data_IF_509137943561
#
_entry.id   IF_509137943561
#
_cell.length_a   1.000
_cell.length_b   1.000
_cell.length_c   1.000
_cell.angle_alpha   90.00
_cell.angle_beta   90.00
_cell.angle_gamma   90.00
#
_symmetry.space_group_name_H-M   'P 1'
#
loop_
_entity.id
_entity.type
_entity.pdbx_description
1 polymer ?
#
# COMPACT_ATOMS: atom_id res chain seq x y z
N UNK A 1 34.08 -21.87 12.76
CA UNK A 1 32.97 -22.19 12.29
C UNK A 1 31.80 -21.39 12.32
N UNK A 2 31.44 -20.63 11.30
CA UNK A 2 30.44 -19.53 11.10
C UNK A 2 28.75 -20.72 11.90
N UNK A 3 28.41 -19.94 12.36
CA UNK A 3 26.89 -20.15 12.99
C UNK A 3 26.22 -20.16 12.14
N UNK A 4 25.31 -21.07 11.23
CA UNK A 4 24.69 -20.87 10.59
C UNK A 4 23.03 -20.12 11.43
N UNK A 5 23.06 -19.22 11.74
CA UNK A 5 21.61 -18.62 12.05
C UNK A 5 20.68 -19.57 11.05
N UNK A 6 19.70 -20.15 11.91
CA UNK A 6 18.55 -20.61 11.08
C UNK A 6 18.12 -20.14 11.36
N UNK A 7 17.17 -18.75 10.00
CA UNK A 7 15.83 -17.91 9.49
C UNK A 7 14.96 -18.81 9.74
N UNK A 8 14.34 -18.85 10.66
CA UNK A 8 13.07 -20.42 10.72
C UNK A 8 12.03 -19.65 9.32
N UNK A 9 12.20 -20.55 8.29
CA UNK A 9 10.77 -20.48 7.43
C UNK A 9 9.54 -19.80 7.83
N UNK A 10 9.66 -18.74 7.32
CA UNK A 10 8.38 -17.86 7.58
C UNK A 10 7.15 -18.73 6.98
N UNK A 11 6.35 -19.54 7.64
CA UNK A 11 4.72 -19.84 7.53
C UNK A 11 3.71 -18.82 7.37
N UNK A 12 2.71 -19.23 6.63
CA UNK A 12 1.86 -18.32 6.41
C UNK A 12 1.39 -17.81 7.84
N UNK A 13 0.98 -16.64 7.36
CA UNK A 13 0.28 -15.85 9.07
C UNK A 13 -0.89 -16.95 8.97
N UNK A 14 -1.38 -16.76 10.30
CA UNK A 14 -3.25 -17.71 10.58
C UNK A 14 -4.13 -17.04 10.78
N UNK A 15 -4.06 -15.51 10.70
CA UNK A 15 -5.35 -14.78 11.28
C UNK A 15 -5.19 -12.99 10.46
N UNK A 16 -6.13 -12.67 10.37
CA UNK A 16 -6.21 -11.18 9.77
C UNK A 16 -5.87 -10.75 8.89
N UNK A 17 -5.86 -9.62 8.15
CA UNK A 17 -5.40 -9.18 7.13
C UNK A 17 -4.28 -9.89 6.46
N UNK A 18 -3.17 -10.17 6.66
CA UNK A 18 -2.18 -10.53 6.38
C UNK A 18 -2.17 -12.24 6.07
N UNK A 19 -2.92 -13.12 7.04
CA UNK A 19 -3.80 -14.39 6.44
C UNK A 19 -4.69 -14.66 5.38
N UNK A 20 -5.27 -13.83 5.17
CA UNK A 20 -6.18 -13.56 3.61
C UNK A 20 -5.65 -12.88 2.91
N UNK A 21 -5.04 -12.03 2.67
CA UNK A 21 -4.04 -11.14 1.32
C UNK A 21 -3.08 -12.17 0.88
N UNK A 22 -2.46 -12.93 1.94
CA UNK A 22 -1.74 -13.83 1.25
C UNK A 22 -2.19 -15.18 0.82
N UNK A 23 -3.33 -15.79 1.25
CA UNK A 23 -4.60 -16.79 0.93
C UNK A 23 -4.80 -15.74 -1.11
N UNK A 24 -5.34 -14.84 -0.98
CA UNK A 24 -5.60 -14.24 -2.19
C UNK A 24 -4.63 -14.28 -2.65
N UNK A 25 -3.91 -13.50 -3.05
CA UNK A 25 -2.70 -13.43 -3.89
C UNK A 25 -1.83 -15.07 -4.33
N UNK A 26 -1.83 -16.03 -3.20
CA UNK A 26 -1.91 -17.15 -3.67
C UNK A 26 -2.35 -18.34 -4.41
N UNK A 27 -3.87 -18.35 -4.09
CA UNK A 27 -5.00 -19.44 -4.39
C UNK A 27 -6.36 -18.54 -5.06
N UNK A 28 -5.98 -17.21 -4.81
CA UNK A 28 -7.68 -16.24 -6.00
C UNK A 28 -6.98 -15.29 -6.72
N UNK A 29 -5.65 -15.41 -7.41
CA UNK A 29 -4.98 -13.97 -7.64
C UNK A 29 -5.90 -13.95 -8.95
N UNK A 30 -6.26 -14.81 -9.80
CA UNK A 30 -7.79 -14.23 -10.51
C UNK A 30 -8.58 -13.45 -10.57
N UNK A 31 -9.03 -14.20 -8.95
CA UNK A 31 -10.08 -13.01 -8.46
C UNK A 31 -9.80 -11.81 -7.99
N UNK A 32 -8.74 -12.20 -7.50
CA UNK A 32 -8.42 -10.69 -6.81
C UNK A 32 -8.05 -9.58 -8.03
N UNK A 33 -7.57 -9.99 -9.06
CA UNK A 33 -6.63 -9.27 -10.10
C UNK A 33 -8.10 -8.52 -10.80
N UNK A 34 -8.87 -9.35 -11.01
CA UNK A 34 -10.17 -9.13 -11.51
C UNK A 34 -10.85 -8.43 -11.11
N UNK A 35 -11.16 -7.86 -9.68
CA UNK A 35 -11.70 -7.13 -8.46
C UNK A 35 -10.84 -5.82 -8.56
N UNK A 36 -9.83 -5.88 -8.67
CA UNK A 36 -8.96 -4.61 -8.56
C UNK A 36 -9.00 -3.66 -10.08
N UNK A 37 -9.04 -4.44 -11.49
CA UNK A 37 -8.97 -3.88 -12.30
C UNK A 37 -10.86 -3.45 -12.67
N UNK A 38 -11.53 -4.24 -12.16
CA UNK A 38 -13.32 -3.76 -11.90
C UNK A 38 -13.35 -2.45 -11.32
N UNK A 39 -12.38 -1.95 -10.41
CA UNK A 39 -12.26 -0.75 -9.50
C UNK A 39 -11.69 0.29 -9.96
N UNK A 40 -10.35 0.01 -11.01
CA UNK A 40 -9.85 1.10 -11.27
C UNK A 40 -9.72 0.78 -12.93
N UNK A 41 -10.83 2.39 -13.39
CA UNK A 41 -10.82 2.73 -15.01
C UNK A 41 -9.12 3.24 -15.38
N UNK A 42 -8.18 4.11 -14.12
CA UNK A 42 -6.82 4.28 -14.52
C UNK A 42 -6.03 3.19 -14.78
N UNK A 43 -6.02 2.30 -14.07
CA UNK A 43 -5.32 0.99 -14.25
C UNK A 43 -5.40 0.14 -15.17
N UNK A 44 -6.53 -0.28 -15.75
CA UNK A 44 -7.03 -0.88 -16.91
C UNK A 44 -6.75 -0.14 -18.08
N UNK A 45 -6.70 1.45 -18.26
CA UNK A 45 -6.59 2.10 -19.13
C UNK A 45 -4.82 2.38 -19.82
N UNK A 46 -4.10 1.69 -18.58
CA UNK A 46 -3.10 1.86 -17.75
C UNK A 46 -2.20 0.81 -19.09
N UNK A 47 -2.84 -0.81 -18.72
CA UNK A 47 -2.34 -2.28 -19.13
C UNK A 47 -3.32 -2.18 -20.38
N UNK A 48 -3.74 -1.59 -21.21
CA UNK A 48 -4.77 -1.36 -22.04
C UNK A 48 -5.76 -2.75 -22.28
N UNK A 49 -6.38 -2.83 -21.28
CA UNK A 49 -7.08 -3.64 -21.25
C UNK A 49 -6.76 -5.28 -20.19
N UNK A 50 -5.69 -5.25 -20.28
CA UNK A 50 -4.85 -6.37 -19.90
C UNK A 50 -5.44 -6.56 -18.23
N UNK A 51 -5.79 -7.58 -17.37
CA UNK A 51 -6.11 -7.77 -16.14
C UNK A 51 -4.98 -8.61 -15.70
N UNK A 52 -3.82 -8.73 -15.70
CA UNK A 52 -3.04 -9.39 -15.31
C UNK A 52 -2.05 -8.66 -14.26
N UNK A 53 -1.93 -9.26 -13.07
CA UNK A 53 -0.91 -8.62 -12.57
C UNK A 53 -0.07 -9.69 -11.69
N UNK A 54 1.16 -9.12 -12.05
CA UNK A 54 3.06 -9.96 -11.61
C UNK A 54 3.11 -9.60 -9.95
N UNK A 55 2.08 -10.65 -9.45
CA UNK A 55 2.61 -10.59 -8.10
C UNK A 55 4.06 -10.72 -7.87
N UNK A 56 4.79 -9.68 -6.94
CA UNK A 56 5.81 -9.98 -6.25
C UNK A 56 5.97 -10.67 -4.37
N UNK A 57 5.13 -10.23 -3.97
CA UNK A 57 4.28 -10.19 -2.71
C UNK A 57 2.91 -10.57 -2.48
N UNK A 58 2.73 -10.85 -1.60
CA UNK A 58 3.41 -12.00 -0.38
C UNK A 58 3.73 -12.88 -1.26
N UNK A 59 4.47 -14.26 -1.13
CA UNK A 59 4.46 -15.20 -2.44
C UNK A 59 5.47 -16.47 -1.51
N UNK A 60 4.10 -17.63 -1.32
CA UNK A 60 4.43 -18.76 -0.69
C UNK A 60 5.74 -19.29 -0.75
N UNK A 61 6.77 -19.42 -2.01
CA UNK A 61 7.59 -19.93 -2.60
C UNK A 61 8.69 -18.96 -1.58
N UNK A 62 8.33 -17.92 -1.64
CA UNK A 62 9.67 -16.64 -1.13
C UNK A 62 9.15 -16.37 0.60
N UNK A 63 8.74 -17.48 1.42
CA UNK A 63 8.03 -17.24 2.70
C UNK A 63 7.24 -15.81 3.18
N UNK A 64 6.54 -15.62 1.91
CA UNK A 64 5.53 -14.57 2.07
C UNK A 64 6.28 -13.15 2.39
N UNK A 65 7.22 -13.05 1.81
CA UNK A 65 8.20 -11.79 2.22
C UNK A 65 7.37 -10.42 2.31
N UNK A 66 7.08 -9.50 2.54
CA UNK A 66 6.40 -8.65 3.47
C UNK A 66 7.96 -7.74 2.90
N UNK A 67 8.27 -5.96 2.07
CA UNK A 67 8.96 -5.54 1.40
C UNK A 67 8.77 -3.87 1.74
N UNK A 68 10.18 -3.28 2.79
CA UNK A 68 9.72 -1.99 3.01
C UNK A 68 10.92 -0.79 2.45
N UNK A 69 11.99 -0.69 2.52
CA UNK A 69 12.50 0.14 2.25
C UNK A 69 13.52 -0.67 0.40
N UNK A 70 13.50 -1.72 0.47
CA UNK A 70 14.05 -2.93 -0.16
C UNK A 70 12.95 -2.99 -1.46
N UNK A 71 11.54 -2.47 -1.44
CA UNK A 71 10.45 -2.63 -2.71
C UNK A 71 11.04 -2.48 -3.85
N UNK A 72 11.89 -0.83 -4.18
CA UNK A 72 12.11 -0.42 -5.38
C UNK A 72 13.12 -1.61 -6.15
N UNK A 73 13.47 -2.26 -5.46
CA UNK A 73 14.65 -3.37 -6.42
C UNK A 73 13.70 -4.74 -7.18
N UNK A 74 12.42 -4.59 -6.82
CA UNK A 74 11.47 -5.50 -7.27
C UNK A 74 10.93 -4.97 -8.66
N UNK A 75 10.96 -3.42 -8.64
CA UNK A 75 10.39 -2.53 -10.09
C UNK A 75 11.59 -2.12 -10.58
N UNK A 76 13.17 -1.90 -10.38
CA UNK A 76 13.93 -1.93 -11.32
C UNK A 76 14.73 -2.94 -11.79
N UNK A 77 15.10 -2.69 -12.98
CA UNK A 77 16.35 -4.38 -13.66
C UNK A 77 17.68 -3.72 -13.70
N UNK A 78 17.52 -1.97 -13.67
CA UNK A 78 18.82 -1.60 -13.83
C UNK A 78 19.48 -1.00 -12.02
N UNK A 79 20.46 -1.35 -11.74
CA UNK A 79 20.93 -1.46 -10.66
C UNK A 79 21.15 0.27 -9.83
N UNK A 80 21.50 0.68 -10.88
CA UNK A 80 21.90 2.55 -10.56
C UNK A 80 20.91 3.21 -10.84
N UNK A 81 19.87 3.09 -11.42
CA UNK A 81 18.19 3.65 -11.05
C UNK A 81 17.75 3.29 -10.32
N UNK A 82 17.79 2.05 -9.45
CA UNK A 82 17.49 1.68 -8.47
C UNK A 82 18.22 2.95 -6.96
N UNK A 83 19.28 2.54 -7.30
CA UNK A 83 19.82 2.96 -6.24
C UNK A 83 19.51 4.99 -5.97
N UNK A 84 19.52 5.35 -6.87
CA UNK A 84 19.28 6.79 -7.27
C UNK A 84 17.59 7.43 -6.68
N UNK A 85 16.45 6.33 -7.14
CA UNK A 85 15.18 6.30 -6.60
C UNK A 85 15.26 5.79 -5.05
N UNK A 86 16.15 5.04 -4.38
CA UNK A 86 16.12 4.89 -3.24
C UNK A 86 17.11 5.65 -2.58
N UNK A 87 17.67 6.70 -3.09
CA UNK A 87 18.38 7.85 -2.33
C UNK A 87 17.49 8.61 -2.03
N UNK A 88 16.76 9.04 -3.89
CA UNK A 88 16.09 10.53 -3.75
C UNK A 88 14.91 10.19 -2.44
N UNK A 89 14.47 9.17 -1.84
CA UNK A 89 13.17 8.73 -1.20
C UNK A 89 13.73 8.76 0.07
N UNK A 90 15.28 8.75 0.76
CA UNK A 90 15.70 8.54 1.66
C UNK A 90 16.09 10.12 2.10
N UNK A 91 16.29 11.08 1.19
CA UNK A 91 16.11 12.25 1.15
C UNK A 91 15.05 12.88 1.30
N UNK A 92 13.47 12.60 0.70
CA UNK A 92 11.96 13.04 0.95
C UNK A 92 11.68 12.53 2.33
N UNK A 93 11.69 10.94 2.46
CA UNK A 93 11.40 10.36 3.95
C UNK A 93 12.19 9.62 4.81
N UNK A 94 11.64 9.59 6.15
CA UNK A 94 12.77 8.74 6.90
C UNK A 94 12.74 7.63 6.60
N UNK A 95 13.85 6.85 7.01
CA UNK A 95 14.60 5.41 7.24
C UNK A 95 13.12 4.49 7.73
N UNK A 96 12.83 3.53 7.21
CA UNK A 96 11.67 2.47 7.77
C UNK A 96 10.35 3.05 7.34
N UNK A 97 10.44 2.95 5.85
CA UNK A 97 9.02 3.71 4.97
C UNK A 97 8.40 2.16 5.17
N UNK A 98 6.97 2.60 5.01
CA UNK A 98 6.12 1.61 4.94
C UNK A 98 6.43 0.37 4.60
N UNK A 99 6.12 -0.78 5.51
CA UNK A 99 6.14 -2.20 5.22
C UNK A 99 4.63 -2.39 4.15
N UNK A 100 4.86 -2.77 2.70
CA UNK A 100 3.83 -3.16 1.77
C UNK A 100 3.19 -4.72 2.43
N UNK A 101 1.73 -4.66 2.22
CA UNK A 101 1.32 -5.59 2.18
C UNK A 101 1.47 -6.90 1.17
N UNK A 102 1.50 -6.13 0.35
CA UNK A 102 1.86 -6.31 -1.24
C UNK A 102 2.30 -6.04 -1.96
N UNK A 103 2.96 -6.45 -3.22
CA UNK A 103 3.60 -5.98 -4.03
C UNK A 103 3.40 -6.72 -5.22
N UNK A 104 2.77 -5.98 -6.45
CA UNK A 104 2.15 -6.43 -7.84
C UNK A 104 3.17 -5.25 -9.00
N UNK A 105 3.89 -5.81 -10.37
CA UNK A 105 3.57 -5.28 -11.37
C UNK A 105 2.95 -5.62 -12.70
N UNK A 106 2.63 -4.18 -13.36
CA UNK A 106 1.80 -4.67 -14.22
C UNK A 106 2.16 -3.77 -15.55
N UNK A 107 2.23 -4.73 -16.91
CA UNK A 107 2.57 -3.55 -18.00
C UNK A 107 2.04 -2.74 -18.69
N UNK A 108 2.58 -1.81 -18.60
CA UNK A 108 1.51 -0.67 -19.66
C UNK A 108 2.72 -0.79 -21.02
N UNK A 109 2.78 0.29 -22.08
CA UNK A 109 3.18 0.35 -23.35
C UNK A 109 5.02 0.47 -23.14
N UNK A 110 4.99 1.20 -22.58
CA UNK A 110 6.26 2.02 -22.50
C UNK A 110 7.14 1.38 -21.38
N UNK A 111 6.74 1.64 -19.97
CA UNK A 111 6.81 1.30 -18.72
C UNK A 111 6.06 0.22 -18.17
N UNK A 112 7.13 -0.63 -17.00
CA UNK A 112 5.85 -0.94 -16.53
C UNK A 112 5.47 -0.33 -15.01
N UNK A 113 4.21 -0.52 -14.60
CA UNK A 113 3.48 0.20 -13.93
C UNK A 113 3.89 -0.71 -12.32
N UNK A 114 3.73 -0.28 -10.93
CA UNK A 114 3.95 -0.70 -9.64
C UNK A 114 2.46 -0.79 -8.97
N UNK A 115 1.90 -1.71 -8.24
CA UNK A 115 1.25 -2.20 -7.77
C UNK A 115 1.80 -2.01 -5.93
N UNK A 116 1.17 -1.04 -5.12
CA UNK A 116 1.53 -1.20 -3.83
C UNK A 116 0.30 -1.17 -2.71
N UNK A 117 -0.29 -2.71 -1.46
CA UNK A 117 -0.63 -2.54 -0.91
C UNK A 117 -1.08 -2.40 0.20
N UNK A 118 -2.10 -2.11 1.21
CA UNK A 118 -1.96 -2.21 2.41
C UNK A 118 -3.41 -2.82 2.94
N UNK A 119 -3.56 -3.64 3.62
CA UNK A 119 -4.79 -4.78 4.03
C UNK A 119 -4.99 -4.76 5.73
N UNK A 120 -5.92 -4.42 5.65
CA UNK A 120 -6.86 -4.42 7.02
C UNK A 120 -7.79 -5.56 6.88
N UNK A 121 -8.03 -6.09 8.20
CA UNK A 121 -8.84 -6.28 8.84
C UNK A 121 -9.87 -5.88 9.80
N UNK A 122 -9.78 -4.69 10.46
CA UNK A 122 -10.64 -4.16 11.21
C UNK A 122 -10.34 -2.29 11.58
N UNK A 123 -11.46 -1.88 11.51
CA UNK A 123 -11.43 -0.41 11.38
C UNK A 123 -10.02 0.38 12.17
N UNK A 124 -10.02 -0.74 13.97
CA UNK A 124 -8.88 0.46 14.40
C UNK A 124 -7.66 -0.09 14.16
N UNK A 125 -7.47 -0.50 13.04
CA UNK A 125 -6.06 -0.75 12.21
C UNK A 125 -5.66 0.46 11.74
N UNK A 126 -6.59 1.23 11.31
CA UNK A 126 -6.33 2.60 10.79
C UNK A 126 -5.98 3.82 11.50
N UNK A 127 -6.30 3.86 12.68
CA UNK A 127 -5.82 4.80 13.68
C UNK A 127 -4.33 4.75 14.04
N UNK A 128 -3.62 5.29 14.06
CA UNK A 128 -2.41 5.42 13.81
C UNK A 128 -1.68 6.90 14.01
N UNK A 129 -0.62 7.54 14.63
CA UNK A 129 0.41 8.44 14.67
C UNK A 129 1.59 8.07 14.14
N UNK A 130 2.47 9.09 13.43
CA UNK A 130 4.05 9.28 13.75
C UNK A 130 4.19 9.16 15.07
N UNK A 131 5.85 8.06 14.90
CA UNK A 131 6.51 7.40 16.12
C UNK A 131 7.57 7.53 15.48
N UNK A 132 7.65 8.87 15.01
CA UNK A 132 9.63 9.16 14.99
C UNK A 132 9.99 10.09 15.85
N UNK A 133 10.78 9.98 16.43
CA UNK A 133 11.50 10.94 17.87
C UNK A 133 12.50 11.73 17.39
N UNK A 134 13.31 11.88 16.14
CA UNK A 134 14.20 12.56 15.88
C UNK A 134 13.67 13.90 15.04
N UNK A 135 14.18 15.28 15.34
CA UNK A 135 13.78 16.20 14.80
C UNK A 135 13.94 16.31 13.49
N UNK A 136 15.18 15.65 12.68
CA UNK A 136 15.37 15.29 10.78
C UNK A 136 14.03 14.25 10.46
N UNK A 137 13.79 13.69 11.47
CA UNK A 137 12.75 12.55 10.97
C UNK A 137 11.66 13.07 11.01
N UNK A 138 11.11 13.92 11.85
CA UNK A 138 10.04 14.43 12.29
C UNK A 138 9.97 15.76 11.11
N UNK A 139 10.92 16.51 10.58
CA UNK A 139 10.93 17.55 9.62
C UNK A 139 10.03 16.62 8.52
N UNK A 140 11.35 16.22 7.87
CA UNK A 140 11.06 15.71 6.53
C UNK A 140 10.09 14.41 6.40
N UNK A 141 8.85 13.96 7.35
CA UNK A 141 7.60 13.71 7.44
C UNK A 141 6.72 14.41 7.11
N UNK A 142 6.89 15.54 8.00
CA UNK A 142 6.19 16.66 8.29
C UNK A 142 5.71 17.57 6.54
N UNK A 143 6.82 17.70 6.66
CA UNK A 143 7.22 17.99 5.00
C UNK A 143 6.42 17.69 3.55
N UNK A 144 7.08 16.11 3.60
CA UNK A 144 6.50 15.52 2.62
C UNK A 144 4.86 15.07 2.73
N UNK A 145 4.49 15.41 3.74
CA UNK A 145 2.92 14.99 4.13
C UNK A 145 2.14 16.57 3.81
N UNK A 146 2.79 17.69 3.99
CA UNK A 146 2.78 18.71 3.29
C UNK A 146 2.45 18.77 2.17
N UNK A 147 3.19 18.69 1.18
CA UNK A 147 3.30 18.53 -0.42
C UNK A 147 2.01 17.07 -0.97
N UNK A 148 2.17 16.39 0.25
CA UNK A 148 1.16 15.13 -0.42
C UNK A 148 -0.15 15.42 -0.05
N UNK A 149 -0.13 16.92 0.98
CA UNK A 149 -1.88 17.28 1.16
C UNK A 149 -2.16 18.25 0.04
N UNK A 150 -1.43 18.85 -0.89
CA UNK A 150 -1.74 19.66 -1.77
C UNK A 150 -2.49 19.07 -2.72
N UNK A 151 -1.56 17.56 -3.28
CA UNK A 151 -1.94 16.72 -4.28
C UNK A 151 -3.00 16.17 -3.81
N UNK A 152 -3.51 15.49 -2.68
CA UNK A 152 -4.57 15.59 -2.63
C UNK A 152 -5.91 16.45 -2.19
N UNK A 153 -5.79 17.87 -3.07
CA UNK A 153 -6.54 19.29 -2.74
C UNK A 153 -6.91 19.42 -1.17
N UNK A 154 -6.20 18.57 0.03
CA UNK A 154 -6.36 18.45 1.34
C UNK A 154 -6.67 20.08 1.95
N UNK A 155 -8.09 19.90 2.51
CA UNK A 155 -8.62 21.50 3.28
C UNK A 155 -7.82 21.19 4.86
N UNK A 156 -7.78 20.03 5.45
CA UNK A 156 -7.22 19.74 6.67
C UNK A 156 -5.81 20.53 7.16
N UNK A 157 -5.99 20.22 8.74
CA UNK A 157 -4.82 20.56 8.92
C UNK A 157 -4.09 19.57 8.86
N UNK A 158 -2.39 19.59 9.19
CA UNK A 158 -1.67 18.43 9.18
C UNK A 158 -1.56 17.37 10.35
N UNK A 159 -2.66 17.64 10.92
CA UNK A 159 -2.83 17.35 12.63
C UNK A 159 -3.44 15.59 12.86
N UNK A 160 -4.48 15.75 11.86
CA UNK A 160 -5.11 14.08 11.94
C UNK A 160 -4.10 13.49 10.68
N UNK A 161 -3.39 13.90 9.46
CA UNK A 161 -2.19 13.47 8.79
C UNK A 161 -1.30 12.44 9.82
N UNK A 162 -1.00 13.05 11.03
CA UNK A 162 0.14 12.70 11.48
C UNK A 162 0.12 12.15 12.81
N UNK A 163 -1.11 12.28 13.46
CA UNK A 163 -1.88 11.54 14.69
C UNK A 163 -2.77 10.85 14.94
N UNK A 164 -3.88 10.58 13.80
CA UNK A 164 -4.55 10.38 13.53
C UNK A 164 -4.68 8.83 12.71
N UNK A 165 -4.40 9.02 11.25
CA UNK A 165 -4.21 8.26 10.33
C UNK A 165 -2.66 8.16 9.70
N UNK A 166 -1.69 8.61 10.06
CA UNK A 166 -0.56 8.44 10.24
C UNK A 166 0.27 7.13 9.15
N UNK A 167 -0.48 6.31 9.13
CA UNK A 167 -0.28 5.15 8.16
C UNK A 167 -1.20 5.11 6.87
N UNK A 168 -1.81 5.73 6.97
CA UNK A 168 -2.44 6.00 5.38
C UNK A 168 -1.89 7.29 4.95
N UNK A 169 -1.72 8.46 5.57
CA UNK A 169 -0.79 9.50 5.07
C UNK A 169 0.83 9.01 4.69
N UNK A 170 1.14 8.14 5.00
CA UNK A 170 2.77 7.59 4.77
C UNK A 170 2.49 6.64 3.62
N UNK A 171 1.45 6.26 3.14
CA UNK A 171 1.07 5.61 1.43
C UNK A 171 0.66 6.16 1.02
N UNK A 172 0.02 7.65 1.47
CA UNK A 172 -0.14 8.69 0.33
C UNK A 172 1.02 9.37 -0.32
N UNK A 173 2.16 9.35 0.94
CA UNK A 173 3.14 10.42 0.44
C UNK A 173 4.14 9.35 -0.25
N UNK A 174 3.98 8.18 -0.58
CA UNK A 174 4.85 7.19 -0.86
C UNK A 174 4.06 7.16 -2.30
N UNK A 175 2.93 6.95 -2.58
CA UNK A 175 2.23 6.99 -4.12
C UNK A 175 2.60 8.89 -4.57
N UNK A 176 2.29 9.59 -4.04
CA UNK A 176 2.77 10.83 -4.54
C UNK A 176 4.79 10.99 -4.85
N UNK A 177 5.09 10.50 -3.87
CA UNK A 177 6.86 10.32 -4.25
C UNK A 177 6.95 9.71 -5.62
N UNK A 178 6.32 8.63 -5.65
CA UNK A 178 6.54 7.61 -6.79
C UNK A 178 5.97 8.16 -8.10
N UNK A 179 4.79 8.69 -8.29
CA UNK A 179 4.02 9.11 -9.27
C UNK A 179 4.48 10.76 -9.73
N UNK A 180 4.57 11.71 -8.49
CA UNK A 180 4.80 12.88 -9.13
C UNK A 180 6.34 13.42 -9.33
N UNK A 181 7.00 12.71 -8.22
CA UNK A 181 8.71 13.02 -8.13
C UNK A 181 9.65 11.68 -9.41
N UNK A 182 9.37 10.93 -8.91
CA UNK A 182 10.25 9.17 -9.58
C UNK A 182 9.32 9.00 -10.53
N UNK A 183 8.02 9.70 -11.35
CA UNK A 183 7.53 9.02 -12.30
C UNK A 183 7.46 7.67 -12.82
N UNK A 184 7.11 7.13 -11.66
CA UNK A 184 6.97 5.35 -11.61
C UNK A 184 5.64 5.38 -11.49
N UNK A 185 4.64 5.19 -12.17
CA UNK A 185 3.26 4.48 -12.92
C UNK A 185 3.08 3.80 -11.31
N UNK A 186 2.22 4.60 -10.54
CA UNK A 186 2.11 3.18 -9.38
C UNK A 186 0.28 3.53 -8.90
N UNK A 187 0.18 2.76 -8.32
CA UNK A 187 -1.50 2.53 -7.90
C UNK A 187 -1.50 1.78 -6.57
N UNK A 188 -2.07 2.57 -5.46
CA UNK A 188 -2.25 1.87 -4.18
C UNK A 188 -3.51 1.21 -3.65
N UNK A 189 -3.79 0.05 -3.72
CA UNK A 189 -4.74 -0.77 -3.12
C UNK A 189 -5.06 -0.82 -1.53
N UNK A 190 -6.10 -0.22 -1.59
CA UNK A 190 -6.14 -0.21 0.27
C UNK A 190 -7.37 -1.41 0.26
N UNK A 191 -6.84 -2.88 0.99
CA UNK A 191 -8.10 -3.88 1.20
C UNK A 191 -8.07 -3.62 2.14
N UNK A 192 -9.96 -4.10 2.39
CA UNK A 192 -10.34 -4.38 3.33
C UNK A 192 -11.52 -5.54 3.88
N UNK A 193 -10.62 -6.79 4.52
CA UNK A 193 -11.28 -7.95 4.78
C UNK A 193 -12.93 -7.71 5.47
N UNK A 194 -14.24 -8.32 4.65
CA UNK A 194 -15.08 -8.18 5.05
C UNK A 194 -15.50 -9.41 5.82
N UNK A 195 -16.25 -9.22 7.46
CA UNK A 195 -16.22 -10.27 7.90
C UNK A 195 -15.46 -10.85 8.78
N UNK A 196 -14.12 -10.55 9.15
CA UNK A 196 -12.93 -11.48 9.22
C UNK A 196 -13.51 -12.18 10.55
N UNK A 197 -14.16 -13.86 10.11
CA UNK A 197 -14.27 -14.53 11.24
C UNK A 197 -12.81 -14.82 12.17
N UNK A 198 -11.70 -14.68 12.09
CA UNK A 198 -10.53 -15.37 12.21
C UNK A 198 -9.99 -14.05 13.18
N UNK A 199 -10.44 -12.66 13.44
CA UNK A 199 -10.35 -11.57 14.25
C UNK A 199 -11.76 -10.46 14.92
N UNK A 200 -12.12 -9.72 13.97
CA UNK A 200 -13.22 -8.78 14.45
C UNK A 200 -13.95 -8.93 12.86
N UNK A 201 -15.02 -9.09 13.02
CA UNK A 201 -16.24 -9.17 11.83
C UNK A 201 -16.18 -7.57 11.56
N UNK A 202 -16.24 -6.99 10.47
CA UNK A 202 -16.44 -5.78 10.27
C UNK A 202 -17.09 -5.77 9.04
N UNK A 203 -18.41 -5.46 8.88
CA UNK A 203 -19.03 -5.48 7.35
C UNK A 203 -18.95 -4.47 6.45
N UNK A 204 -19.39 -5.11 5.08
CA UNK A 204 -18.63 -3.81 3.73
C UNK A 204 -19.44 -2.27 4.51
N UNK A 205 -20.90 -2.50 5.10
CA UNK A 205 -21.23 -0.84 5.02
C UNK A 205 -20.45 -0.31 5.51
N UNK A 206 -20.00 -0.98 7.29
CA UNK A 206 -19.24 0.12 8.25
C UNK A 206 -17.94 0.52 7.70
N UNK A 207 -17.05 -0.64 6.59
CA UNK A 207 -16.10 -0.21 6.24
C UNK A 207 -16.65 1.21 5.36
N UNK A 208 -17.28 1.25 4.16
CA UNK A 208 -17.21 2.47 3.61
C UNK A 208 -17.78 3.68 4.93
N UNK A 209 -18.75 3.38 5.42
CA UNK A 209 -18.67 4.72 5.94
C UNK A 209 -17.68 5.20 7.17
N UNK A 210 -16.63 4.51 7.25
CA UNK A 210 -15.28 4.29 8.29
C UNK A 210 -14.40 5.04 7.05
N UNK A 211 -14.23 4.60 6.19
CA UNK A 211 -13.46 5.61 5.13
C UNK A 211 -14.17 6.68 4.57
N UNK A 212 -15.23 6.66 4.30
CA UNK A 212 -15.91 8.33 4.06
C UNK A 212 -15.62 9.31 5.32
N UNK A 213 -15.54 8.89 6.41
CA UNK A 213 -15.17 9.45 7.62
C UNK A 213 -13.70 9.74 7.82
N UNK A 214 -13.01 8.91 7.22
CA UNK A 214 -11.83 9.06 7.19
C UNK A 214 -11.24 10.21 6.16
N UNK A 215 -11.54 9.90 5.07
CA UNK A 215 -11.30 10.61 3.86
C UNK A 215 -12.12 12.10 4.29
N UNK A 216 -13.11 12.55 4.89
CA UNK A 216 -13.12 13.79 5.59
C UNK A 216 -12.23 14.16 6.25
N UNK A 217 -12.31 13.60 7.40
CA UNK A 217 -11.13 13.77 8.46
C UNK A 217 -9.72 13.95 7.80
N UNK A 218 -9.13 14.12 6.78
CA UNK A 218 -7.73 14.00 6.23
C UNK A 218 -8.55 15.32 5.41
N UNK A 219 -9.73 15.83 4.76
CA UNK A 219 -9.69 17.14 3.72
C UNK A 219 -9.99 16.59 2.29
N UNK A 220 -9.91 15.58 1.98
CA UNK A 220 -9.46 15.00 0.67
C UNK A 220 -10.74 15.75 -0.23
N UNK A 221 -9.38 16.18 -0.96
CA UNK A 221 -11.08 16.69 -2.41
C UNK A 221 -11.25 15.69 -3.63
N UNK A 222 -12.68 15.23 -3.46
CA UNK A 222 -13.21 14.09 -4.12
C UNK A 222 -12.92 14.22 -5.78
N UNK A 223 -12.15 15.22 -6.17
CA UNK A 223 -11.29 15.70 -7.79
C UNK A 223 -10.28 15.91 -7.81
N UNK A 224 -9.39 15.68 -6.30
CA UNK A 224 -7.57 15.54 -6.42
C UNK A 224 -7.45 14.44 -7.45
N UNK A 225 -6.87 14.29 -8.39
CA UNK A 225 -5.86 13.41 -9.66
C UNK A 225 -5.74 12.49 -8.95
N UNK A 226 -4.92 12.39 -7.76
CA UNK A 226 -4.00 11.59 -7.32
C UNK A 226 -4.96 10.14 -6.94
N UNK A 227 -6.46 10.66 -6.83
CA UNK A 227 -7.58 9.44 -6.36
C UNK A 227 -7.91 8.73 -7.01
N UNK A 228 -7.38 8.64 -8.59
CA UNK A 228 -7.41 7.79 -9.58
C UNK A 228 -6.19 6.82 -9.61
N UNK A 229 -5.39 6.71 -8.53
CA UNK A 229 -4.54 6.17 -8.74
C UNK A 229 -4.82 5.04 -7.06
N UNK A 230 -5.99 5.66 -6.35
CA UNK A 230 -6.28 5.11 -5.19
C UNK A 230 -7.03 4.08 -5.50
N UNK A 231 -7.41 2.41 -4.64
CA UNK A 231 -8.33 1.14 -4.99
C UNK A 231 -8.90 1.26 -3.61
N UNK A 232 -10.15 1.30 -3.13
CA UNK A 232 -10.65 1.25 -2.15
C UNK A 232 -11.35 -0.26 -2.33
N UNK A 233 -10.65 -1.60 -2.50
CA UNK A 233 -11.32 -2.75 -2.27
C UNK A 233 -11.80 -3.29 -1.40
N UNK A 234 -13.03 -3.68 -0.86
CA UNK A 234 -13.88 -4.70 -0.35
C UNK A 234 -13.75 -6.32 -0.32
N UNK A 235 -12.94 -7.29 -0.22
CA UNK A 235 -12.82 -8.64 -0.07
C UNK A 235 -13.83 -9.01 1.14
N UNK A 236 -14.37 -10.36 0.77
CA UNK A 236 -14.75 -11.04 1.75
C UNK A 236 -13.24 -12.19 2.28
N UNK A 237 -13.44 -11.91 3.73
CA UNK A 237 -12.45 -12.75 4.66
C UNK A 237 -12.85 -14.25 4.15
N UNK A 238 -11.72 -15.28 4.40
CA UNK A 238 -11.64 -16.08 3.70
C UNK A 238 -12.09 -17.66 5.14
N UNK A 239 -13.41 -18.35 5.20
CA UNK A 239 -13.30 -19.08 5.97
C UNK A 239 -11.81 -19.77 6.31
N UNK A 240 -11.71 -20.49 7.49
CA UNK A 240 -10.53 -21.64 7.73
C UNK A 240 -11.65 -22.59 7.14
N UNK A 241 -11.09 -23.44 6.73
CA UNK A 241 -10.94 -25.10 6.64
C UNK A 241 -10.79 -25.94 7.56
#
# INVERSE_FOLDING_TARGET
>A
MKKLIYVGAMTQATKGSKYHFQTYVNKYSGVLNQDIFSHSPSLLAYTHGERIINWKSPLAHESYKEYQDDFLQLYYDDEDECKKSKQFIRDHWAKNGPVWDGIGLVSGITKKGLILVEAKSHLRETHSKIKATSAKSISQITETIALTQAQFGSSAFITPWLNEYYQLANRFAYLYLLNQELHIPTWLILVQFIDDFTHIKTSKEQWIAHYQKVFHTLGISHHAPMLSQIILLYLPAIPRN
#
